data_IF_587906341969
#
_entry.id   IF_587906341969
#
_cell.length_a   1.000
_cell.length_b   1.000
_cell.length_c   1.000
_cell.angle_alpha   90.00
_cell.angle_beta   90.00
_cell.angle_gamma   90.00
#
_symmetry.space_group_name_H-M   'P 1'
#
loop_
_entity.id
_entity.type
_entity.pdbx_description
1 polymer ?
#
# COMPACT_ATOMS: atom_id res chain seq x y z
N UNK A 1 -24.81 -2.93 -6.54
CA UNK A 1 -24.46 -3.31 -7.04
C UNK A 1 -24.03 -4.73 -6.83
N UNK A 2 -24.12 -6.05 -6.73
CA UNK A 2 -23.17 -6.96 -6.20
C UNK A 2 -22.08 -7.27 -6.96
N UNK A 3 -20.66 -7.03 -6.84
CA UNK A 3 -19.46 -7.51 -7.90
C UNK A 3 -18.73 -8.33 -7.37
N UNK A 4 -18.31 -9.06 -7.99
CA UNK A 4 -16.67 -10.39 -7.77
C UNK A 4 -15.53 -10.07 -8.52
N UNK A 5 -15.52 -8.99 -9.41
CA UNK A 5 -14.83 -8.36 -10.24
C UNK A 5 -14.42 -7.23 -10.22
N UNK A 6 -13.22 -6.38 -10.73
CA UNK A 6 -13.47 -4.72 -10.57
C UNK A 6 -12.08 -4.90 -11.62
N UNK A 7 -11.57 -3.98 -12.45
CA UNK A 7 -10.90 -3.82 -13.10
C UNK A 7 -10.08 -2.56 -12.74
N UNK A 8 -9.09 -2.06 -12.32
CA UNK A 8 -7.91 -1.16 -11.83
C UNK A 8 -8.08 -0.30 -12.93
N UNK A 9 -7.57 -0.56 -14.03
CA UNK A 9 -7.66 0.74 -15.06
C UNK A 9 -8.44 1.27 -15.73
N UNK A 10 -9.51 0.53 -16.41
CA UNK A 10 -10.86 1.27 -16.82
C UNK A 10 -12.05 1.26 -15.75
N UNK A 11 -11.75 0.72 -14.77
CA UNK A 11 -12.93 0.68 -13.69
C UNK A 11 -14.19 -0.28 -13.86
N UNK A 12 -14.02 -1.16 -15.19
CA UNK A 12 -14.86 -2.23 -15.20
C UNK A 12 -15.52 -2.71 -14.05
N UNK A 13 -16.92 -3.12 -14.12
CA UNK A 13 -17.41 -4.15 -13.02
C UNK A 13 -18.12 -5.30 -13.18
N UNK A 14 -17.95 -6.09 -12.92
CA UNK A 14 -18.58 -7.55 -13.43
C UNK A 14 -18.82 -8.62 -12.29
N UNK A 15 -20.01 -9.50 -12.22
CA UNK A 15 -20.10 -10.72 -11.63
C UNK A 15 -20.37 -11.71 -11.51
N UNK A 16 -18.87 -11.88 -12.21
CA UNK A 16 -18.10 -13.39 -12.42
C UNK A 16 -16.57 -12.69 -12.05
N UNK A 17 -15.67 -13.76 -11.58
CA UNK A 17 -14.18 -13.96 -11.36
C UNK A 17 -13.96 -14.08 -12.49
N UNK A 18 -12.79 -13.36 -12.99
CA UNK A 18 -12.21 -13.08 -14.31
C UNK A 18 -10.81 -12.42 -14.39
N UNK A 19 -9.43 -13.31 -15.07
CA UNK A 19 -8.31 -13.31 -14.89
C UNK A 19 -7.99 -11.95 -15.77
N UNK A 20 -8.50 -11.62 -17.00
CA UNK A 20 -8.12 -10.06 -17.68
C UNK A 20 -9.56 -9.58 -18.17
N UNK A 21 -9.67 -8.64 -17.22
CA UNK A 21 -10.41 -7.48 -17.83
C UNK A 21 -11.33 -7.81 -19.51
N UNK A 22 -12.79 -7.87 -19.50
CA UNK A 22 -13.40 -8.13 -20.45
C UNK A 22 -13.73 -6.76 -21.70
N UNK A 23 -13.16 -5.60 -20.99
CA UNK A 23 -13.33 -4.41 -21.51
C UNK A 23 -11.92 -4.01 -21.75
N UNK A 24 -10.64 -3.69 -21.50
CA UNK A 24 -9.25 -3.36 -22.09
C UNK A 24 -8.41 -4.76 -21.95
N UNK A 25 -8.52 -5.64 -21.62
CA UNK A 25 -7.56 -6.83 -21.70
C UNK A 25 -6.79 -6.91 -20.51
N UNK A 26 -6.91 -6.03 -19.24
CA UNK A 26 -5.79 -5.36 -18.10
C UNK A 26 -5.60 -7.20 -17.50
N UNK A 27 -4.71 -6.96 -16.76
CA UNK A 27 -4.16 -7.83 -15.81
C UNK A 27 -4.56 -7.90 -14.77
N UNK A 28 -5.00 -6.18 -14.14
CA UNK A 28 -4.67 -5.13 -13.10
C UNK A 28 -6.54 -5.85 -12.59
N UNK A 29 -7.00 -6.69 -12.76
CA UNK A 29 -8.44 -7.11 -11.72
C UNK A 29 -8.11 -7.79 -10.39
N UNK A 30 -8.97 -7.26 -9.65
CA UNK A 30 -9.69 -7.21 -8.34
C UNK A 30 -10.50 -8.64 -8.66
N UNK A 31 -10.93 -10.04 -7.76
CA UNK A 31 -11.73 -10.90 -8.38
C UNK A 31 -11.71 -11.50 -6.48
N UNK A 32 -12.96 -11.00 -5.92
CA UNK A 32 -13.47 -11.95 -4.89
C UNK A 32 -14.58 -12.00 -4.67
N UNK A 33 -15.29 -12.67 -3.73
CA UNK A 33 -16.72 -13.04 -3.78
C UNK A 33 -17.50 -12.02 -2.75
N UNK A 34 -16.49 -11.36 -1.88
CA UNK A 34 -16.87 -10.30 -0.90
C UNK A 34 -16.63 -8.81 -1.07
N UNK A 35 -16.35 -8.50 -2.42
CA UNK A 35 -16.09 -7.26 -2.91
C UNK A 35 -16.95 -6.33 -2.66
N UNK A 36 -17.95 -6.48 -2.30
CA UNK A 36 -19.27 -5.75 -2.35
C UNK A 36 -19.60 -5.48 -0.83
N UNK A 37 -19.05 -6.25 0.32
CA UNK A 37 -19.43 -6.10 1.40
C UNK A 37 -18.35 -5.31 2.26
N UNK A 38 -16.74 -5.44 1.76
CA UNK A 38 -15.79 -5.33 2.73
C UNK A 38 -15.69 -3.77 2.63
N UNK A 39 -15.51 -3.04 3.65
CA UNK A 39 -15.47 -1.38 3.63
C UNK A 39 -14.45 -1.29 4.89
N UNK A 40 -13.60 -1.71 5.33
CA UNK A 40 -12.73 -1.49 5.88
C UNK A 40 -11.53 -1.71 4.92
N UNK A 41 -10.52 -0.67 4.59
CA UNK A 41 -9.54 -0.45 3.96
C UNK A 41 -8.30 0.00 4.72
N UNK A 42 -6.92 0.03 3.89
CA UNK A 42 -5.86 0.02 4.76
C UNK A 42 -5.24 0.55 3.01
N UNK A 43 -4.75 2.04 3.05
CA UNK A 43 -3.84 2.50 1.91
C UNK A 43 -2.48 2.80 2.45
N UNK A 44 -1.73 2.96 1.24
CA UNK A 44 -0.29 2.83 1.55
C UNK A 44 0.37 3.44 0.72
N UNK A 45 1.52 4.55 0.80
CA UNK A 45 1.87 4.97 -0.07
C UNK A 45 3.05 4.34 -0.45
N UNK A 46 3.23 3.84 -2.26
CA UNK A 46 4.60 2.92 -2.35
C UNK A 46 5.95 3.57 -2.16
N UNK A 47 6.67 3.04 -1.36
CA UNK A 47 8.11 3.86 -1.32
C UNK A 47 7.97 5.22 -0.99
N UNK A 48 6.85 5.96 0.04
CA UNK A 48 6.65 7.49 -0.85
C UNK A 48 8.09 8.05 -0.75
N UNK A 49 8.59 8.44 0.09
CA UNK A 49 9.76 9.57 0.03
C UNK A 49 10.84 9.63 -1.45
N UNK A 50 10.93 8.14 -1.80
CA UNK A 50 11.72 7.66 -2.53
C UNK A 50 11.19 7.91 -3.99
N UNK A 51 9.76 7.67 -3.98
CA UNK A 51 8.90 7.59 -5.28
C UNK A 51 8.46 9.20 -5.82
N UNK A 52 8.43 9.76 -4.43
CA UNK A 52 8.57 11.44 -4.79
C UNK A 52 9.42 12.12 -5.27
N UNK A 53 10.63 11.75 -4.60
CA UNK A 53 11.55 12.39 -5.52
C UNK A 53 12.81 11.84 -7.00
N UNK A 54 11.68 10.37 -7.58
CA UNK A 54 11.84 9.86 -8.93
C UNK A 54 10.87 10.61 -9.48
N UNK A 55 9.80 10.40 -9.04
CA UNK A 55 8.82 11.66 -9.96
C UNK A 55 9.58 13.06 -10.70
N UNK A 56 10.01 13.80 -9.60
CA UNK A 56 10.76 15.22 -10.07
C UNK A 56 11.98 15.05 -10.49
N UNK A 57 12.79 13.36 -10.74
CA UNK A 57 13.96 13.35 -10.72
C UNK A 57 14.04 12.25 -11.88
N UNK A 58 13.71 12.73 -13.44
CA UNK A 58 13.29 11.26 -14.81
C UNK A 58 14.84 11.04 -14.50
N UNK A 59 15.86 11.21 -14.49
CA UNK A 59 17.29 10.97 -14.31
C UNK A 59 17.30 9.37 -13.27
N UNK A 60 16.57 9.49 -12.13
CA UNK A 60 16.51 8.35 -11.12
C UNK A 60 15.44 7.22 -11.12
N UNK A 61 14.85 7.44 -12.27
CA UNK A 61 14.18 6.29 -12.62
C UNK A 61 14.31 4.80 -12.19
N UNK A 62 15.02 4.93 -12.87
CA UNK A 62 15.26 3.37 -12.67
C UNK A 62 16.98 3.12 -12.01
N UNK A 63 17.28 4.11 -10.87
CA UNK A 63 18.46 3.74 -10.30
C UNK A 63 18.29 3.33 -8.80
N UNK A 64 18.96 2.73 -8.50
CA UNK A 64 18.63 2.34 -6.40
C UNK A 64 18.51 3.70 -5.85
N UNK A 65 17.46 4.90 -5.44
CA UNK A 65 17.21 5.26 -4.66
C UNK A 65 16.99 5.25 -3.00
N UNK A 66 17.88 5.44 -2.38
CA UNK A 66 17.66 5.88 -0.55
C UNK A 66 17.71 7.20 -0.19
N UNK A 67 16.36 7.46 0.37
CA UNK A 67 16.00 8.71 1.18
C UNK A 67 16.57 8.19 2.64
N UNK A 68 17.25 9.30 3.03
CA UNK A 68 18.39 8.94 4.57
C UNK A 68 19.00 9.92 4.89
N UNK A 69 19.93 10.43 6.06
CA UNK A 69 20.49 11.34 6.51
C UNK A 69 22.15 10.45 6.61
N UNK A 70 23.21 11.57 6.25
CA UNK A 70 24.52 11.22 6.52
C UNK A 70 24.98 9.71 6.78
N UNK A 71 26.70 9.96 7.42
CA UNK A 71 27.10 8.97 7.83
C UNK A 71 26.57 7.87 8.47
N UNK A 72 25.73 8.36 9.90
CA UNK A 72 25.15 8.32 11.38
C UNK A 72 23.96 7.55 11.68
N UNK A 73 22.93 8.19 9.98
CA UNK A 73 21.85 7.88 10.08
C UNK A 73 21.57 6.15 9.82
N UNK A 74 19.83 6.24 9.58
CA UNK A 74 19.32 5.78 8.98
C UNK A 74 18.55 5.57 8.03
N UNK A 75 17.94 4.91 7.35
CA UNK A 75 17.17 4.86 5.88
C UNK A 75 16.17 4.92 6.25
N UNK A 76 15.50 6.21 5.65
CA UNK A 76 14.12 6.63 6.40
C UNK A 76 13.14 5.74 5.34
N UNK A 77 13.69 5.81 3.90
CA UNK A 77 12.67 5.04 2.95
C UNK A 77 13.98 4.59 1.79
N UNK A 78 13.55 3.20 0.96
CA UNK A 78 14.44 2.88 -0.36
C UNK A 78 13.58 2.61 -0.67
N UNK A 79 13.60 3.15 -2.84
CA UNK A 79 12.98 2.42 -3.56
C UNK A 79 13.18 0.98 -3.75
N UNK A 80 11.74 0.65 -4.62
CA UNK A 80 12.32 -0.67 -4.56
C UNK A 80 13.77 -1.30 -5.50
N UNK A 81 14.07 -0.95 -6.63
CA UNK A 81 15.41 -0.67 -7.05
C UNK A 81 16.44 -1.43 -6.00
N UNK A 82 16.39 -0.12 -4.60
CA UNK A 82 17.50 -0.19 -3.86
C UNK A 82 16.78 -1.63 -2.51
N UNK A 83 15.85 -2.15 -2.59
CA UNK A 83 15.01 -2.79 -1.85
C UNK A 83 15.38 -4.44 -2.29
N UNK A 84 15.98 -4.67 -3.44
CA UNK A 84 16.30 -5.56 -4.07
C UNK A 84 17.54 -6.02 -3.42
N UNK A 85 18.40 -4.98 -3.60
CA UNK A 85 19.85 -5.17 -3.06
C UNK A 85 19.57 -5.64 -1.14
N UNK A 86 18.43 -5.50 -0.74
CA UNK A 86 18.11 -6.01 0.82
C UNK A 86 17.93 -4.83 1.48
N UNK A 87 18.02 -3.04 0.90
CA UNK A 87 18.35 -2.20 1.47
C UNK A 87 17.01 -2.06 2.23
N UNK A 88 16.27 -1.99 3.39
CA UNK A 88 14.93 -1.17 3.91
C UNK A 88 14.99 -0.39 5.00
N UNK A 89 13.72 0.12 5.17
CA UNK A 89 13.88 1.32 6.06
C UNK A 89 13.94 1.10 7.56
N UNK A 90 14.57 2.18 8.34
CA UNK A 90 15.64 1.78 9.52
C UNK A 90 16.56 1.17 9.79
N UNK A 91 17.40 0.65 8.29
CA UNK A 91 18.29 0.35 8.09
C UNK A 91 19.52 1.13 8.27
N UNK A 92 20.68 0.96 8.77
CA UNK A 92 21.84 1.89 9.20
C UNK A 92 22.10 2.37 7.89
N UNK A 93 22.62 3.57 7.42
CA UNK A 93 23.15 4.08 6.34
C UNK A 93 24.45 3.72 5.70
N UNK A 94 25.75 2.87 6.83
CA UNK A 94 26.64 2.08 6.33
C UNK A 94 26.28 0.98 5.97
N UNK A 95 25.30 -0.30 6.08
CA UNK A 95 24.78 -1.01 5.85
C UNK A 95 23.98 -1.10 4.19
N UNK A 96 23.33 0.08 4.31
CA UNK A 96 22.93 0.54 3.38
C UNK A 96 23.56 0.34 2.10
N UNK A 97 24.57 1.38 1.86
CA UNK A 97 25.66 1.75 1.20
C UNK A 97 26.58 0.56 0.94
N UNK A 98 26.96 -0.58 2.10
CA UNK A 98 27.36 -1.71 1.95
C UNK A 98 27.24 -2.54 0.57
N UNK A 99 26.02 -2.54 1.15
CA UNK A 99 24.47 -3.26 0.50
C UNK A 99 24.15 -2.99 -1.13
N UNK A 100 24.34 -1.73 -1.00
CA UNK A 100 23.79 -1.17 -2.57
C UNK A 100 25.06 0.32 -2.73
N UNK A 101 26.10 0.17 -3.31
CA UNK A 101 27.33 1.07 -3.31
C UNK A 101 26.56 2.18 -4.21
N UNK A 102 25.78 1.68 -5.42
CA UNK A 102 25.75 2.56 -6.38
C UNK A 102 24.33 3.81 -6.19
N UNK A 103 24.30 3.16 -4.50
CA UNK A 103 22.05 4.03 -4.67
C UNK A 103 23.02 5.41 -4.62
N UNK A 104 22.11 6.64 -5.03
CA UNK A 104 21.73 7.66 -4.84
C UNK A 104 21.04 8.20 -3.48
N UNK A 105 22.13 8.63 -2.49
CA UNK A 105 21.69 9.17 -1.25
C UNK A 105 20.52 10.35 -1.46
N UNK A 106 19.48 10.83 -0.75
CA UNK A 106 18.90 11.91 -1.08
C UNK A 106 18.91 12.36 0.17
N UNK A 107 18.96 13.53 0.76
CA UNK A 107 18.34 13.84 2.28
C UNK A 107 16.88 14.67 1.76
N UNK A 108 16.37 13.66 3.45
CA UNK A 108 14.87 13.94 3.03
C UNK A 108 14.08 15.32 3.25
N UNK A 109 13.04 15.70 1.98
CA UNK A 109 12.67 17.18 2.29
C UNK A 109 11.30 16.74 2.86
N UNK A 110 11.26 17.06 3.99
CA UNK A 110 10.04 17.09 4.82
C UNK A 110 8.44 17.87 4.00
N UNK A 111 8.95 19.17 3.55
CA UNK A 111 8.16 20.36 3.20
C UNK A 111 7.34 19.45 1.44
N UNK A 112 7.90 18.92 0.86
CA UNK A 112 7.47 18.16 -0.15
C UNK A 112 6.68 17.18 -0.06
N UNK A 113 7.48 16.08 0.81
CA UNK A 113 6.56 15.15 1.45
C UNK A 113 5.40 15.38 2.17
N UNK A 114 5.25 16.14 2.87
CA UNK A 114 3.70 16.88 3.56
C UNK A 114 2.75 17.60 2.96
N UNK A 115 3.59 17.82 1.62
CA UNK A 115 2.19 18.66 0.36
C UNK A 115 1.71 17.58 -0.20
N UNK A 116 2.68 16.53 -0.54
CA UNK A 116 2.38 15.48 -1.58
C UNK A 116 1.15 14.52 -0.27
N UNK A 117 1.41 14.34 0.56
CA UNK A 117 0.88 13.71 1.62
C UNK A 117 -0.38 14.49 1.81
N UNK A 118 -1.05 15.05 1.99
CA UNK A 118 -1.78 15.65 2.47
C UNK A 118 -3.00 16.09 0.79
N UNK A 119 -2.64 16.03 -0.19
CA UNK A 119 -3.30 15.96 -1.92
C UNK A 119 -3.70 14.60 -1.49
N UNK A 120 -2.89 13.59 -1.06
CA UNK A 120 -3.62 12.35 -1.40
C UNK A 120 -4.09 11.98 0.14
N UNK A 121 -4.26 12.35 0.89
CA UNK A 121 -5.05 12.18 2.17
C UNK A 121 -6.30 13.05 1.72
N UNK A 122 -6.02 14.76 1.54
CA UNK A 122 -7.88 14.82 1.19
C UNK A 122 -8.52 14.82 -0.01
N UNK A 123 -7.82 13.43 -0.83
CA UNK A 123 -9.09 12.88 -1.51
C UNK A 123 -9.27 11.53 -0.86
N UNK A 124 -8.72 11.25 -0.19
CA UNK A 124 -9.28 10.12 0.73
C UNK A 124 -10.41 10.34 1.30
N UNK A 125 -10.30 11.96 1.89
CA UNK A 125 -11.67 12.71 3.01
C UNK A 125 -13.13 12.99 2.20
N UNK A 126 -12.52 12.77 0.84
CA UNK A 126 -13.47 12.84 -0.16
C UNK A 126 -14.21 11.82 -0.08
N UNK A 127 -13.93 10.69 -0.06
CA UNK A 127 -15.17 9.43 0.25
C UNK A 127 -15.54 8.99 1.73
N UNK A 128 -14.84 9.46 2.41
CA UNK A 128 -15.41 9.12 4.19
C UNK A 128 -14.60 9.98 5.34
N UNK A 129 -15.58 10.60 5.78
CA UNK A 129 -14.78 11.09 7.53
C UNK A 129 -14.29 10.53 7.92
N UNK A 130 -13.92 9.08 7.98
CA UNK A 130 -13.58 8.03 8.83
C UNK A 130 -12.33 7.66 8.40
N UNK A 131 -11.06 8.48 8.47
CA UNK A 131 -10.32 7.97 8.40
C UNK A 131 -8.87 7.86 9.41
N UNK A 132 -8.13 7.33 9.44
CA UNK A 132 -7.37 7.26 11.25
C UNK A 132 -6.36 7.23 10.09
N UNK A 133 -5.16 8.56 10.05
CA UNK A 133 -3.99 8.23 9.45
C UNK A 133 -2.95 8.15 10.75
N UNK A 134 -2.08 7.15 9.97
CA UNK A 134 -1.01 6.47 10.73
C UNK A 134 0.86 7.05 10.41
N UNK A 135 0.75 7.87 9.28
CA UNK A 135 1.81 8.16 9.11
C UNK A 135 1.42 9.42 7.75
N UNK A 136 2.69 9.88 7.56
CA UNK A 136 2.22 10.70 5.87
C UNK A 136 1.90 10.15 4.58
N UNK A 137 2.15 8.41 4.99
CA UNK A 137 1.67 7.58 3.81
C UNK A 137 0.87 6.45 3.80
N UNK A 138 0.52 6.69 5.22
CA UNK A 138 -0.34 4.88 5.75
C UNK A 138 -1.78 5.74 6.42
N UNK A 139 -2.80 5.37 6.00
CA UNK A 139 -3.76 5.31 7.07
C UNK A 139 -5.10 4.01 6.77
N UNK A 140 -5.89 4.11 7.31
CA UNK A 140 -7.36 3.11 8.00
C UNK A 140 -8.61 4.30 7.51
N UNK A 141 -9.42 3.64 6.63
CA UNK A 141 -10.35 3.86 6.02
C UNK A 141 -11.60 3.29 6.47
N UNK A 142 -12.27 3.71 6.92
CA UNK A 142 -14.19 3.29 6.97
C UNK A 142 -14.78 3.55 5.78
N UNK A 143 -15.21 2.80 4.50
CA UNK A 143 -16.26 2.89 3.49
C UNK A 143 -17.59 2.69 4.10
N UNK A 144 -18.45 2.35 5.26
CA UNK A 144 -19.34 1.72 5.47
C UNK A 144 -20.27 3.13 5.19
N UNK A 145 -21.42 2.24 4.45
CA UNK A 145 -22.22 3.06 4.06
C UNK A 145 -22.26 4.41 2.70
N UNK A 146 -21.11 4.20 2.37
CA UNK A 146 -20.56 5.39 1.30
C UNK A 146 -21.38 5.08 -0.13
N UNK A 147 -21.54 3.80 -0.31
CA UNK A 147 -22.07 3.05 -1.49
C UNK A 147 -22.81 4.16 -2.75
N UNK A 148 -23.59 4.79 -1.95
CA UNK A 148 -25.06 5.73 -2.95
C UNK A 148 -24.13 7.33 -3.07
N UNK A 149 -23.80 7.67 -1.91
CA UNK A 149 -22.67 8.75 -2.22
C UNK A 149 -21.52 9.09 -3.17
N UNK A 150 -20.87 7.69 -3.10
CA UNK A 150 -19.52 7.61 -3.87
C UNK A 150 -19.86 6.32 -5.20
N UNK A 151 -21.07 6.06 -5.66
CA UNK A 151 -21.45 5.46 -7.14
C UNK A 151 -21.23 4.38 -7.01
N UNK A 152 -21.07 3.28 -6.02
CA UNK A 152 -20.40 2.39 -5.83
C UNK A 152 -19.34 1.54 -4.77
N UNK A 153 -19.52 0.53 -4.39
CA UNK A 153 -19.20 -0.69 -3.32
C UNK A 153 -17.79 0.08 -3.01
N UNK A 154 -17.17 -0.11 -1.59
CA UNK A 154 -15.64 0.47 -1.36
C UNK A 154 -14.96 0.06 -1.99
N UNK A 155 -14.70 -1.05 -2.96
CA UNK A 155 -13.77 -1.94 -3.95
C UNK A 155 -13.86 -0.36 -4.69
N UNK A 156 -14.91 -0.17 -5.65
CA UNK A 156 -14.87 0.56 -6.54
C UNK A 156 -14.81 1.76 -6.26
N UNK A 157 -14.80 2.39 -5.37
CA UNK A 157 -14.47 3.58 -4.74
C UNK A 157 -13.02 3.48 -4.53
N UNK A 158 -12.21 2.75 -4.18
CA UNK A 158 -10.79 2.87 -3.78
C UNK A 158 -9.99 2.82 -5.02
N UNK A 159 -10.22 1.66 -5.78
CA UNK A 159 -9.83 1.62 -7.33
C UNK A 159 -9.98 2.61 -8.10
N UNK A 160 -10.97 3.89 -8.08
CA UNK A 160 -11.22 4.77 -8.37
C UNK A 160 -10.02 6.20 -7.93
N UNK A 161 -10.46 6.04 -6.39
CA UNK A 161 -9.25 6.91 -6.13
C UNK A 161 -7.81 6.23 -5.90
N UNK A 162 -7.07 5.05 -6.49
CA UNK A 162 -6.14 5.02 -7.11
C UNK A 162 -5.60 5.59 -7.60
N UNK A 163 -6.86 4.89 -9.06
CA UNK A 163 -6.42 5.66 -10.41
C UNK A 163 -6.00 7.26 -10.81
N UNK A 164 -7.32 7.68 -9.96
CA UNK A 164 -6.73 9.06 -9.62
C UNK A 164 -5.59 9.76 -8.81
N UNK A 165 -4.73 8.89 -7.71
CA UNK A 165 -4.00 9.57 -7.53
C UNK A 165 -2.49 8.90 -8.22
N UNK A 166 -2.55 8.43 -8.58
CA UNK A 166 -1.78 8.18 -10.20
C UNK A 166 -1.56 8.84 -10.99
N UNK A 167 -2.83 9.05 -11.64
CA UNK A 167 -2.85 10.01 -12.93
C UNK A 167 -2.74 11.59 -12.64
N UNK A 168 -2.98 11.79 -11.02
CA UNK A 168 -2.86 13.44 -10.73
C UNK A 168 -1.65 13.82 -9.58
N UNK A 169 -1.01 12.47 -9.01
CA UNK A 169 0.05 13.28 -8.19
C UNK A 169 1.53 12.48 -9.23
N UNK A 170 1.27 11.45 -10.27
CA UNK A 170 2.21 10.31 -10.72
C UNK A 170 2.74 9.70 -9.52
N UNK A 171 2.20 9.58 -8.92
CA UNK A 171 2.34 8.47 -7.12
C UNK A 171 1.61 7.44 -7.18
N UNK A 172 1.92 6.46 -6.48
CA UNK A 172 1.79 4.81 -6.61
C UNK A 172 1.20 4.44 -5.36
N UNK A 173 -0.13 3.72 -4.59
CA UNK A 173 0.13 3.35 -3.61
C UNK A 173 -0.80 1.90 -3.59
N UNK A 174 -0.48 1.30 -2.32
CA UNK A 174 -0.99 0.04 -2.25
C UNK A 174 -2.11 0.06 -1.03
N UNK A 175 -3.09 -0.72 -1.80
CA UNK A 175 -4.43 -1.36 -0.95
C UNK A 175 -4.99 -2.22 -0.34
N UNK A 176 -5.21 -2.07 0.59
CA UNK A 176 -5.81 -3.30 1.19
C UNK A 176 -7.28 -3.28 1.91
N UNK A 177 -8.10 -4.42 1.62
CA UNK A 177 -9.63 -4.47 1.53
C UNK A 177 -10.08 -5.46 2.53
N UNK A 178 -10.34 -5.32 3.36
CA UNK A 178 -11.11 -6.52 4.67
C UNK A 178 -12.13 -6.11 5.45
N UNK A 179 -12.52 -7.15 6.36
CA UNK A 179 -13.37 -6.95 7.50
C UNK A 179 -12.96 -5.73 8.33
N UNK A 180 -11.55 -5.88 8.86
CA UNK A 180 -11.12 -5.18 10.05
C UNK A 180 -9.91 -4.90 9.54
N UNK A 181 -9.47 -4.00 10.45
CA UNK A 181 -8.04 -2.89 10.40
C UNK A 181 -6.89 -3.90 10.03
N UNK A 182 -6.64 -4.61 10.78
CA UNK A 182 -6.10 -5.58 11.09
C UNK A 182 -5.89 -6.47 9.74
N UNK A 183 -6.75 -7.12 9.16
CA UNK A 183 -6.76 -7.88 8.07
C UNK A 183 -6.17 -6.72 6.57
N UNK A 184 -7.06 -5.75 6.84
CA UNK A 184 -6.79 -4.52 5.99
C UNK A 184 -4.84 -4.03 5.83
N UNK A 185 -4.28 -4.29 7.35
CA UNK A 185 -2.90 -3.90 6.56
C UNK A 185 -2.62 -5.15 6.02
N UNK A 186 -2.20 -5.77 6.72
CA UNK A 186 -2.03 -7.02 5.86
C UNK A 186 -2.24 -7.43 4.19
N UNK A 187 -3.54 -7.48 4.16
CA UNK A 187 -3.66 -7.44 2.97
C UNK A 187 -2.77 -6.58 1.96
N UNK A 188 -2.96 -4.85 2.50
CA UNK A 188 -2.06 -3.83 1.70
C UNK A 188 -0.71 -4.36 1.24
N UNK A 189 0.11 -5.23 2.06
CA UNK A 189 1.39 -5.52 2.46
C UNK A 189 1.72 -6.77 0.97
N UNK A 190 0.62 -7.41 0.58
CA UNK A 190 0.57 -8.33 -0.57
C UNK A 190 1.13 -8.48 -1.51
N UNK A 191 0.44 -7.66 -2.15
CA UNK A 191 0.46 -7.33 -3.78
C UNK A 191 1.46 -5.53 -4.14
N UNK A 192 2.11 -5.37 -2.63
CA UNK A 192 2.89 -4.05 -3.23
C UNK A 192 4.44 -4.76 -4.54
N UNK A 193 4.54 -3.32 -5.29
CA UNK A 193 3.62 -2.05 -5.34
C UNK A 193 2.90 -2.07 -6.12
N UNK A 194 2.03 -0.55 -6.04
CA UNK A 194 1.24 -0.51 -6.73
C UNK A 194 0.20 -1.62 -6.52
N UNK A 195 -0.51 -1.89 -5.90
CA UNK A 195 -1.10 -3.45 -5.34
C UNK A 195 -2.65 -3.32 -4.97
N UNK A 196 -3.33 -4.28 -5.38
CA UNK A 196 -4.70 -4.18 -4.65
C UNK A 196 -5.09 -5.55 -4.41
N UNK A 197 -5.20 -5.83 -3.03
CA UNK A 197 -5.30 -7.39 -2.26
C UNK A 197 -6.74 -6.94 -1.08
N UNK A 198 -7.27 -8.23 -1.56
CA UNK A 198 -8.68 -8.71 -0.68
C UNK A 198 -8.55 -9.59 0.64
N UNK A 199 -8.70 -9.50 1.18
CA UNK A 199 -9.13 -10.42 2.67
C UNK A 199 -10.23 -10.28 3.06
N UNK A 200 -11.42 -11.62 2.53
CA UNK A 200 -12.33 -12.00 3.01
C UNK A 200 -12.57 -12.74 4.63
N UNK A 201 -13.28 -12.52 4.88
CA UNK A 201 -14.04 -12.87 6.35
C UNK A 201 -14.10 -14.58 5.99
N UNK A 202 -14.21 -15.15 5.13
CA UNK A 202 -14.62 -16.11 4.97
C UNK A 202 -12.74 -17.63 4.68
N UNK A 203 -11.77 -16.66 4.00
CA UNK A 203 -10.58 -17.29 4.27
C UNK A 203 -9.80 -16.52 4.95
N UNK A 204 -9.68 -15.59 5.92
CA UNK A 204 -8.85 -14.69 6.69
C UNK A 204 -8.43 -16.10 7.77
N UNK A 205 -8.67 -16.87 8.09
CA UNK A 205 -8.27 -17.78 9.06
C UNK A 205 -7.47 -18.84 8.25
N UNK A 206 -7.69 -19.59 7.26
CA UNK A 206 -6.97 -20.31 6.30
C UNK A 206 -5.88 -19.18 5.83
N UNK A 207 -5.71 -18.22 5.88
CA UNK A 207 -4.79 -17.61 5.69
C UNK A 207 -3.65 -17.00 6.38
N UNK A 208 -4.30 -16.70 7.39
CA UNK A 208 -3.57 -16.21 8.75
C UNK A 208 -2.84 -18.11 9.59
N UNK A 209 -3.35 -18.87 9.72
CA UNK A 209 -2.65 -19.86 10.34
C UNK A 209 -1.34 -20.10 9.74
N UNK A 210 -0.55 -20.48 8.46
CA UNK A 210 0.44 -21.00 8.21
C UNK A 210 1.05 -20.11 7.98
N UNK A 211 1.04 -18.40 9.06
CA UNK A 211 1.84 -17.49 8.58
C UNK A 211 2.49 -17.29 10.12
N UNK A 212 4.03 -16.74 10.34
CA UNK A 212 4.46 -16.23 11.50
C UNK A 212 3.66 -15.65 12.18
N UNK A 213 3.78 -15.27 13.89
CA UNK A 213 3.26 -14.57 14.74
C UNK A 213 3.73 -13.05 14.14
N UNK A 214 4.94 -12.94 13.54
CA UNK A 214 5.73 -11.64 13.35
C UNK A 214 5.15 -11.42 11.88
N UNK A 215 3.79 -11.68 11.12
CA UNK A 215 3.06 -11.10 10.50
C UNK A 215 2.00 -9.96 11.11
N UNK A 216 1.38 -10.16 12.70
CA UNK A 216 0.63 -9.52 13.01
C UNK A 216 1.32 -8.39 13.32
N UNK A 217 0.64 -7.16 12.88
CA UNK A 217 0.88 -5.60 12.74
C UNK A 217 1.09 -5.28 14.57
N UNK A 218 2.03 -4.63 14.84
CA UNK A 218 2.75 -4.71 16.15
C UNK A 218 3.44 -5.89 16.78
N UNK A 219 3.72 -6.85 16.04
CA UNK A 219 4.65 -7.93 16.53
C UNK A 219 5.85 -7.74 16.00
N UNK A 220 6.64 -6.60 16.80
CA UNK A 220 8.06 -6.72 16.16
C UNK A 220 8.96 -7.28 16.51
N UNK A 221 10.38 -7.53 15.93
CA UNK A 221 11.61 -8.82 16.20
C UNK A 221 11.80 -9.29 17.21
N UNK A 222 11.83 -8.14 18.48
CA UNK A 222 11.97 -8.51 20.19
C UNK A 222 10.42 -9.56 20.35
N UNK A 223 9.27 -8.61 20.23
CA UNK A 223 8.40 -9.18 21.17
C UNK A 223 8.03 -10.84 20.46
N UNK A 224 8.12 -10.52 18.94
CA UNK A 224 8.05 -12.46 18.24
C UNK A 224 8.91 -12.82 18.28
N UNK A 225 10.23 -12.84 19.04
CA UNK A 225 11.32 -13.71 19.49
C UNK A 225 10.75 -13.98 21.02
N UNK A 226 9.81 -13.47 21.90
CA UNK A 226 9.61 -14.02 22.81
C UNK A 226 8.07 -14.73 22.91
N UNK A 227 7.29 -14.78 21.80
CA UNK A 227 6.09 -15.04 21.22
C UNK A 227 6.64 -16.48 20.93
N UNK A 228 7.89 -16.52 19.91
CA UNK A 228 8.43 -17.86 20.00
C UNK A 228 8.87 -18.88 20.88
N UNK A 229 9.87 -18.33 22.00
CA UNK A 229 10.36 -19.02 23.04
C UNK A 229 9.27 -19.54 23.75
N UNK A 230 8.10 -18.99 23.75
CA UNK A 230 6.95 -19.39 24.34
C UNK A 230 6.19 -20.29 23.54
N UNK A 231 6.04 -20.53 22.67
CA UNK A 231 6.29 -21.81 21.86
C UNK A 231 4.77 -21.40 20.58
N UNK A 232 4.57 -20.42 20.06
CA UNK A 232 3.94 -19.45 19.00
C UNK A 232 5.13 -19.12 18.10
#
# INVERSE_FOLDING_TARGET
>A
MAITALCRDCLWTGDRKVVRCPSCASRRVIAHDELSDLHIAHLDCDAFYASVEKRDRPELRDRPVIIGGGKRGVVSTACYVARLYGVGSAMPMFKALKACPDAVVIKPDFRKYVAESERIFGAVHRLTPLVQTLSLDEAWIDLKGTERLNGGPPAFQLARLQKWIEDETGLSVSIGLAPNRFLAKIASELDKPRGFSVIGAAEAQGLLAPRPVTTLPGVGPVFGRTLRSDGF
#
